data_IF_724180623423
#
_entry.id   IF_724180623423
#
_cell.length_a   1.000
_cell.length_b   1.000
_cell.length_c   1.000
_cell.angle_alpha   90.00
_cell.angle_beta   90.00
_cell.angle_gamma   90.00
#
_symmetry.space_group_name_H-M   'P 1'
#
loop_
_entity.id
_entity.type
_entity.pdbx_description
1 polymer ?
#
# COMPACT_ATOMS: atom_id res chain seq x y z
N UNK A 1 12.61 -5.60 -26.28
CA UNK A 1 11.46 -5.68 -25.56
C UNK A 1 11.42 -4.41 -25.53
N UNK A 2 10.07 -3.55 -26.77
CA UNK A 2 9.90 -2.31 -26.44
C UNK A 2 9.20 -1.99 -25.13
N UNK A 3 9.21 -0.86 -24.05
CA UNK A 3 8.85 -0.73 -22.92
C UNK A 3 7.35 0.16 -23.32
N UNK A 4 6.55 -0.10 -23.49
CA UNK A 4 5.24 0.23 -23.38
C UNK A 4 4.66 1.33 -22.45
N UNK A 5 5.19 1.58 -21.50
CA UNK A 5 4.47 1.97 -20.49
C UNK A 5 5.76 2.44 -20.00
N UNK A 6 5.88 4.01 -19.99
CA UNK A 6 6.85 4.88 -19.35
C UNK A 6 6.04 5.75 -18.31
N UNK A 7 6.40 5.72 -17.00
CA UNK A 7 5.59 6.32 -16.16
C UNK A 7 6.56 7.83 -16.17
N UNK A 8 6.08 8.71 -16.46
CA UNK A 8 7.18 10.19 -16.21
C UNK A 8 7.88 9.95 -14.87
N UNK A 9 9.06 10.48 -15.15
CA UNK A 9 9.86 10.54 -13.93
C UNK A 9 9.12 11.84 -12.73
N UNK A 10 8.59 11.28 -11.55
CA UNK A 10 8.27 12.09 -10.52
C UNK A 10 9.57 12.96 -9.87
N UNK A 11 10.45 13.49 -10.64
CA UNK A 11 11.49 14.14 -10.32
C UNK A 11 10.33 15.48 -8.94
N UNK A 12 10.09 14.77 -7.96
CA UNK A 12 9.51 16.23 -7.09
C UNK A 12 10.67 16.24 -7.02
N UNK A 13 10.95 18.32 -7.03
CA UNK A 13 12.49 18.21 -6.35
C UNK A 13 11.60 18.90 -4.72
N UNK A 14 12.59 17.79 -4.05
CA UNK A 14 12.47 16.77 -2.81
C UNK A 14 12.49 18.08 -1.97
N UNK A 15 11.23 18.43 -1.34
CA UNK A 15 11.38 19.76 -0.77
C UNK A 15 12.46 19.18 0.57
N UNK A 16 13.10 20.23 1.01
CA UNK A 16 14.22 19.92 2.07
C UNK A 16 13.74 19.55 3.26
N UNK A 17 12.54 20.04 4.04
CA UNK A 17 11.73 19.48 5.05
C UNK A 17 11.53 18.34 5.22
N UNK A 18 10.42 17.99 3.77
CA UNK A 18 10.01 16.70 3.50
C UNK A 18 11.20 15.47 3.82
N UNK A 19 12.18 15.75 2.99
CA UNK A 19 13.45 15.22 3.11
C UNK A 19 13.88 14.65 4.45
N UNK A 20 13.85 15.68 5.37
CA UNK A 20 14.10 15.86 6.70
C UNK A 20 13.41 14.68 7.69
N UNK A 21 12.17 15.25 7.26
CA UNK A 21 11.08 14.61 7.88
C UNK A 21 10.95 12.88 7.85
N UNK A 22 11.26 12.45 6.66
CA UNK A 22 11.19 10.99 6.37
C UNK A 22 12.02 10.31 6.83
N UNK A 23 13.34 11.05 6.87
CA UNK A 23 14.82 10.60 7.01
C UNK A 23 14.86 10.12 8.59
N UNK A 24 14.24 11.12 9.42
CA UNK A 24 13.36 11.35 11.09
C UNK A 24 12.33 9.93 11.25
N UNK A 25 11.47 9.92 10.32
CA UNK A 25 10.74 8.85 10.50
C UNK A 25 11.57 7.60 10.77
N UNK A 26 11.94 7.81 9.60
CA UNK A 26 13.07 6.15 9.12
C UNK A 26 13.72 5.93 10.23
N UNK A 27 14.70 6.88 11.02
CA UNK A 27 15.45 6.91 11.67
C UNK A 27 14.81 6.35 13.11
N UNK A 28 14.01 6.91 13.37
CA UNK A 28 12.92 6.36 14.57
C UNK A 28 12.59 5.00 14.52
N UNK A 29 11.82 4.62 13.47
CA UNK A 29 11.68 3.36 13.21
C UNK A 29 12.35 1.82 13.35
N UNK A 30 13.81 2.26 12.90
CA UNK A 30 15.01 1.50 12.82
C UNK A 30 15.47 1.44 14.69
N UNK A 31 15.25 2.38 14.84
CA UNK A 31 15.80 2.17 16.74
C UNK A 31 14.66 2.07 17.58
N UNK A 32 13.36 2.15 17.45
CA UNK A 32 12.25 1.96 18.65
C UNK A 32 11.11 0.89 17.72
N UNK A 33 11.30 0.46 16.80
CA UNK A 33 10.29 -0.07 15.61
C UNK A 33 9.18 -0.40 16.10
N UNK A 34 7.97 -1.28 16.49
CA UNK A 34 6.64 -0.80 16.69
C UNK A 34 6.30 0.54 17.39
N UNK A 35 6.80 0.45 18.55
CA UNK A 35 6.85 1.78 19.59
C UNK A 35 6.49 2.94 18.34
N UNK A 36 7.41 3.26 17.79
CA UNK A 36 7.57 4.42 16.73
C UNK A 36 6.17 4.53 15.74
N UNK A 37 6.10 3.58 14.73
CA UNK A 37 5.10 3.14 14.06
C UNK A 37 4.10 3.49 14.88
N UNK A 38 3.46 2.93 16.15
CA UNK A 38 1.97 3.15 16.70
C UNK A 38 2.07 4.81 16.96
N UNK A 39 3.10 5.17 17.31
CA UNK A 39 2.87 6.64 17.86
C UNK A 39 3.03 7.69 16.30
N UNK A 40 3.37 7.12 15.31
CA UNK A 40 3.33 8.01 13.82
C UNK A 40 1.74 7.63 13.11
N UNK A 41 1.01 6.42 13.56
CA UNK A 41 -0.09 6.14 13.03
C UNK A 41 -1.20 7.05 13.99
N UNK A 42 -1.15 7.30 15.32
CA UNK A 42 -1.72 8.18 15.73
C UNK A 42 -1.51 9.90 15.31
N UNK A 43 -0.39 10.15 15.45
CA UNK A 43 -0.07 11.52 15.06
C UNK A 43 -0.80 11.76 13.51
N UNK A 44 -0.74 11.09 12.43
CA UNK A 44 -1.05 11.22 11.36
C UNK A 44 -1.86 10.50 10.87
N UNK A 45 -2.84 9.47 11.42
CA UNK A 45 -3.64 8.98 10.61
C UNK A 45 -4.74 8.71 11.84
N UNK A 46 -4.55 9.39 12.98
CA UNK A 46 -5.34 9.07 14.22
C UNK A 46 -5.58 7.87 14.36
N UNK A 47 -4.83 6.76 14.20
CA UNK A 47 -5.38 5.56 14.12
C UNK A 47 -4.95 4.67 15.22
N UNK A 48 -5.89 4.79 16.49
CA UNK A 48 -5.60 3.36 17.95
C UNK A 48 -5.60 2.10 17.98
N UNK A 49 -6.54 1.67 16.43
CA UNK A 49 -6.60 0.37 16.38
C UNK A 49 -5.60 -0.67 15.61
N UNK A 50 -5.76 -2.24 15.75
CA UNK A 50 -4.74 -3.13 15.24
C UNK A 50 -4.62 -3.17 13.79
N UNK A 51 -3.32 -3.36 13.79
CA UNK A 51 -2.41 -2.97 12.00
C UNK A 51 -2.73 -4.33 11.35
N UNK A 52 -2.91 -5.59 12.01
CA UNK A 52 -3.38 -6.28 11.54
C UNK A 52 -5.11 -6.96 11.92
N UNK A 53 -5.58 -7.24 10.70
CA UNK A 53 -6.41 -7.67 10.85
C UNK A 53 -7.08 -8.57 11.06
N UNK A 54 -7.75 -9.02 11.83
CA UNK A 54 -8.39 -10.52 12.30
C UNK A 54 -9.12 -10.87 11.39
N UNK A 55 -9.11 -12.39 11.19
CA UNK A 55 -10.08 -12.87 10.00
C UNK A 55 -11.42 -13.27 10.59
N UNK A 56 -12.06 -12.68 11.33
CA UNK A 56 -13.99 -12.32 12.03
C UNK A 56 -13.75 -10.79 11.48
N UNK A 57 -13.30 -9.84 11.47
CA UNK A 57 -13.06 -8.48 10.84
C UNK A 57 -12.62 -8.65 9.57
N UNK A 58 -11.67 -9.06 8.99
CA UNK A 58 -11.82 -9.67 7.73
C UNK A 58 -13.12 -9.85 6.83
N UNK A 59 -13.25 -10.99 7.19
CA UNK A 59 -14.72 -11.78 6.75
C UNK A 59 -15.90 -10.79 7.29
N UNK A 60 -16.41 -9.89 7.88
CA UNK A 60 -17.61 -8.56 8.49
C UNK A 60 -17.00 -7.70 6.97
N UNK A 61 -15.91 -7.43 6.78
CA UNK A 61 -15.49 -6.47 5.87
C UNK A 61 -15.78 -6.53 4.48
N UNK A 62 -15.42 -8.35 4.23
CA UNK A 62 -15.59 -8.79 2.69
C UNK A 62 -17.36 -8.71 2.41
N UNK A 63 -17.69 -9.12 3.49
CA UNK A 63 -19.39 -9.47 3.50
C UNK A 63 -19.75 -7.87 3.21
N UNK A 64 -19.75 -6.58 3.26
CA UNK A 64 -19.67 -5.50 3.05
C UNK A 64 -19.86 -5.26 1.84
N UNK A 65 -19.15 -5.57 1.17
CA UNK A 65 -18.78 -5.45 -0.46
C UNK A 65 -19.90 -6.14 -1.22
N UNK A 66 -20.61 -5.66 -2.44
CA UNK A 66 -21.61 -6.18 -3.29
C UNK A 66 -20.97 -7.00 -3.92
N UNK A 67 -21.78 -7.83 -4.60
CA UNK A 67 -21.36 -8.64 -5.22
C UNK A 67 -21.04 -8.66 -6.66
N UNK A 68 -21.53 -7.82 -7.29
CA UNK A 68 -20.74 -7.29 -8.48
C UNK A 68 -19.75 -6.41 -8.08
N UNK A 69 -19.53 -5.69 -7.34
CA UNK A 69 -17.82 -4.97 -6.87
C UNK A 69 -17.11 -6.09 -6.66
N UNK A 70 -17.14 -7.13 -6.03
CA UNK A 70 -16.35 -8.50 -6.27
C UNK A 70 -16.41 -9.16 -7.90
N UNK A 71 -17.73 -9.27 -8.48
CA UNK A 71 -17.08 -9.56 -9.66
C UNK A 71 -16.37 -8.63 -10.32
N UNK A 72 -16.40 -7.57 -10.49
CA UNK A 72 -15.70 -6.41 -11.26
C UNK A 72 -14.66 -6.69 -10.63
N UNK A 73 -13.85 -6.72 -9.48
CA UNK A 73 -12.86 -6.36 -9.57
C UNK A 73 -11.83 -8.06 -9.62
N UNK A 74 -12.58 -8.94 -9.53
CA UNK A 74 -12.61 -10.20 -9.65
C UNK A 74 -11.72 -10.18 -11.24
N UNK A 75 -12.72 -10.06 -12.02
CA UNK A 75 -12.01 -9.88 -13.66
C UNK A 75 -11.15 -9.05 -14.07
N UNK A 76 -11.23 -7.55 -13.12
CA UNK A 76 -9.77 -6.89 -13.65
C UNK A 76 -8.29 -7.65 -12.92
N UNK A 77 -8.30 -8.57 -11.85
CA UNK A 77 -7.49 -9.07 -11.21
C UNK A 77 -6.99 -10.18 -12.22
N UNK A 78 -8.24 -11.11 -12.64
CA UNK A 78 -7.62 -12.44 -13.38
C UNK A 78 -6.83 -11.69 -15.02
N UNK A 79 -7.47 -10.48 -15.19
CA UNK A 79 -6.83 -9.64 -16.29
C UNK A 79 -5.26 -9.42 -16.08
N UNK A 80 -4.97 -8.33 -15.17
CA UNK A 80 -3.91 -8.47 -14.72
C UNK A 80 -2.69 -9.38 -14.51
N UNK A 81 -3.40 -10.61 -13.68
CA UNK A 81 -2.55 -11.72 -13.48
C UNK A 81 -2.02 -12.34 -14.84
N UNK A 82 -2.81 -12.71 -16.19
CA UNK A 82 -3.18 -13.14 -16.72
C UNK A 82 -1.34 -12.63 -17.62
N UNK A 83 -1.41 -11.21 -17.83
CA UNK A 83 -0.54 -10.02 -18.22
C UNK A 83 0.54 -10.40 -17.69
N UNK A 84 0.94 -10.59 -16.14
CA UNK A 84 2.22 -10.53 -15.62
C UNK A 84 2.63 -12.02 -15.70
N UNK A 85 2.01 -13.01 -15.92
CA UNK A 85 1.99 -14.35 -16.30
C UNK A 85 2.74 -14.80 -17.45
N UNK A 86 1.81 -14.02 -18.65
CA UNK A 86 2.42 -13.58 -19.80
C UNK A 86 4.23 -13.16 -20.32
N UNK A 87 3.99 -12.07 -19.08
CA UNK A 87 5.53 -11.15 -19.14
C UNK A 87 6.31 -12.15 -18.38
N UNK A 88 6.21 -12.72 -17.47
CA UNK A 88 7.40 -14.22 -16.78
C UNK A 88 7.66 -15.26 -17.94
N UNK A 89 6.67 -15.71 -18.65
CA UNK A 89 6.83 -16.81 -19.75
C UNK A 89 7.96 -16.09 -20.79
N UNK A 90 8.30 -15.39 -21.23
CA UNK A 90 8.39 -14.59 -22.03
C UNK A 90 10.04 -14.15 -21.87
#
# INVERSE_FOLDING_TARGET
MEIIKQAPSLRADDDPEVVRRVTEIINNIRQEGETAVRRLARELDDWEQDFVLSDEKRTALISQVSEQTKTDLQFAWHQIKRFAQAQMDS
#
